data_IF_272115634675
#
_entry.id   IF_272115634675
#
_cell.length_a   1.000
_cell.length_b   1.000
_cell.length_c   1.000
_cell.angle_alpha   90.00
_cell.angle_beta   90.00
_cell.angle_gamma   90.00
#
_symmetry.space_group_name_H-M   'P 1'
#
loop_
_entity.id
_entity.type
_entity.pdbx_description
1 polymer ?
#
# COMPACT_ATOMS: atom_id res chain seq x y z
N UNK A 1 19.72 15.21 -3.98
CA UNK A 1 19.79 13.72 -4.32
C UNK A 1 18.19 13.13 -4.03
N UNK A 2 17.72 12.48 -4.72
CA UNK A 2 16.42 12.44 -4.50
C UNK A 2 16.60 10.87 -3.68
N UNK A 3 15.12 11.11 -2.88
CA UNK A 3 15.10 10.00 -2.05
C UNK A 3 14.84 8.73 -2.70
N UNK A 4 15.28 7.47 -2.07
CA UNK A 4 14.73 6.29 -2.53
C UNK A 4 13.72 5.95 -2.25
N UNK A 5 13.00 5.42 -3.60
CA UNK A 5 11.61 4.97 -2.85
C UNK A 5 11.60 3.09 -2.77
N UNK A 6 11.06 2.71 -1.90
CA UNK A 6 11.08 1.04 -2.14
C UNK A 6 10.92 -0.06 -2.99
N UNK A 7 12.00 -0.52 -3.67
CA UNK A 7 11.79 -1.19 -4.85
C UNK A 7 11.55 -2.99 -4.73
N UNK A 8 10.51 -3.38 -4.74
CA UNK A 8 9.68 -4.70 -4.24
C UNK A 8 10.30 -5.41 -5.67
N UNK A 9 10.90 -6.56 -6.00
CA UNK A 9 10.66 -7.09 -7.20
C UNK A 9 9.50 -7.93 -7.58
N UNK A 10 8.99 -7.79 -8.54
CA UNK A 10 6.97 -8.42 -8.84
C UNK A 10 7.97 -9.81 -10.03
N UNK A 11 7.49 -11.01 -9.47
CA UNK A 11 8.17 -11.90 -10.36
C UNK A 11 6.82 -12.17 -11.39
N UNK A 12 7.38 -12.51 -12.74
CA UNK A 12 6.83 -12.84 -13.60
C UNK A 12 5.97 -11.92 -14.04
N UNK A 13 6.04 -10.61 -13.55
CA UNK A 13 5.17 -9.18 -14.17
C UNK A 13 6.59 -8.27 -14.59
N UNK A 14 5.97 -7.24 -15.77
CA UNK A 14 6.72 -6.10 -16.49
C UNK A 14 6.88 -5.06 -15.61
N UNK A 15 5.34 -4.92 -14.79
CA UNK A 15 5.98 -3.59 -14.04
C UNK A 15 6.55 -3.92 -12.47
N UNK A 16 7.17 -2.79 -12.33
CA UNK A 16 7.98 -2.81 -11.03
C UNK A 16 6.95 -2.45 -9.99
N UNK A 17 7.49 -2.89 -8.50
CA UNK A 17 6.80 -2.45 -7.40
C UNK A 17 7.50 -1.51 -6.76
N UNK A 18 7.04 0.07 -6.09
CA UNK A 18 7.43 1.34 -5.60
C UNK A 18 6.93 1.42 -4.58
N UNK A 19 6.98 1.29 -3.43
CA UNK A 19 6.76 2.22 -2.64
C UNK A 19 7.49 3.54 -1.37
N UNK A 20 6.09 4.25 -1.91
CA UNK A 20 6.85 5.56 -1.44
C UNK A 20 7.29 5.63 -0.03
N UNK A 21 8.12 6.50 0.66
CA UNK A 21 8.54 6.62 2.06
C UNK A 21 7.48 6.76 2.50
N UNK A 22 6.35 7.84 2.37
CA UNK A 22 5.04 7.81 3.50
C UNK A 22 4.61 6.60 4.05
N UNK A 23 4.61 5.92 2.29
CA UNK A 23 3.45 4.66 2.65
C UNK A 23 4.28 3.55 3.30
N UNK A 24 5.60 3.52 3.55
CA UNK A 24 6.74 2.75 4.40
C UNK A 24 6.27 2.73 5.72
N UNK A 25 6.36 4.26 5.77
CA UNK A 25 6.24 4.50 7.38
C UNK A 25 4.83 4.63 8.28
N UNK A 26 3.99 4.39 6.65
CA UNK A 26 2.76 4.06 7.86
C UNK A 26 2.81 2.68 8.18
N UNK A 27 2.86 1.80 7.16
CA UNK A 27 3.07 0.24 7.58
C UNK A 27 4.23 0.08 8.42
N UNK A 28 4.59 0.97 8.61
CA UNK A 28 6.07 0.35 10.23
C UNK A 28 5.17 0.95 11.31
N UNK A 29 4.07 2.28 11.33
CA UNK A 29 3.55 2.74 12.19
C UNK A 29 2.62 1.51 12.59
N UNK A 30 1.55 1.45 11.92
CA UNK A 30 0.62 0.16 12.08
C UNK A 30 1.18 -0.98 12.85
N UNK A 31 2.22 -1.65 12.14
CA UNK A 31 3.03 -2.62 12.58
C UNK A 31 3.39 -2.50 14.27
N UNK A 32 4.46 -1.38 14.55
CA UNK A 32 4.44 -1.24 15.87
C UNK A 32 2.68 -1.59 16.37
N UNK A 33 2.12 -0.61 16.54
CA UNK A 33 0.89 -0.56 17.44
C UNK A 33 0.14 -1.60 17.23
N UNK A 34 0.25 -2.46 16.28
CA UNK A 34 -0.35 -3.95 16.48
C UNK A 34 0.41 -4.46 17.22
N UNK A 35 1.67 -4.78 17.26
CA UNK A 35 2.44 -5.39 17.87
C UNK A 35 2.37 -5.12 19.71
N UNK A 36 2.12 -3.74 19.80
CA UNK A 36 1.93 -3.49 21.26
C UNK A 36 0.93 -3.99 21.79
N UNK A 37 -0.39 -4.13 20.66
CA UNK A 37 -1.30 -4.81 21.01
C UNK A 37 -1.70 -5.96 21.73
N UNK A 38 -0.60 -7.08 20.78
CA UNK A 38 -0.70 -8.61 21.23
C UNK A 38 0.80 -9.02 20.12
N UNK A 39 1.25 -9.30 20.79
CA UNK A 39 2.44 -10.05 20.53
C UNK A 39 2.37 -10.96 19.21
N UNK A 40 3.05 -10.64 17.95
CA UNK A 40 2.60 -11.27 16.52
C UNK A 40 1.97 -10.54 15.91
N UNK A 41 0.83 -9.80 16.78
CA UNK A 41 -0.21 -9.17 15.58
C UNK A 41 0.81 -7.93 14.69
N UNK A 42 1.51 -7.56 14.78
CA UNK A 42 2.43 -6.98 13.92
C UNK A 42 2.45 -7.50 12.36
N UNK A 43 3.15 -8.77 12.96
CA UNK A 43 3.56 -9.88 11.83
C UNK A 43 2.36 -10.32 10.97
N UNK A 44 0.81 -10.47 11.46
CA UNK A 44 0.20 -10.53 11.11
C UNK A 44 -0.64 -9.22 9.91
N UNK A 45 -0.17 -8.40 10.72
CA UNK A 45 -0.87 -7.36 9.78
C UNK A 45 0.07 -6.99 8.44
N UNK A 46 1.47 -6.81 9.03
CA UNK A 46 2.24 -7.13 7.63
C UNK A 46 1.79 -7.98 6.31
N UNK A 47 1.44 -9.50 6.93
CA UNK A 47 1.18 -10.20 6.06
C UNK A 47 -0.25 -9.85 5.65
N UNK A 48 -0.79 -9.60 6.14
CA UNK A 48 -1.92 -9.05 5.54
C UNK A 48 -1.54 -7.87 4.00
N UNK A 49 -0.74 -6.72 4.57
CA UNK A 49 -0.28 -6.14 3.96
C UNK A 49 0.28 -6.51 2.31
N UNK A 50 0.97 -7.50 2.48
CA UNK A 50 1.53 -8.09 1.75
C UNK A 50 0.81 -8.91 0.68
N UNK A 51 0.06 -9.27 1.15
CA UNK A 51 -1.14 -10.70 0.26
C UNK A 51 -1.94 -8.99 -0.10
N UNK A 52 -1.92 -8.20 0.20
CA UNK A 52 -3.00 -6.83 -0.66
C UNK A 52 -1.89 -6.33 -1.83
N UNK A 53 -1.22 -6.27 -1.90
CA UNK A 53 0.09 -5.87 -2.67
C UNK A 53 -0.13 -6.92 -3.58
N UNK A 54 0.27 -7.92 -3.49
CA UNK A 54 0.40 -9.32 -4.22
C UNK A 54 -0.78 -9.09 -5.24
N UNK A 55 -1.84 -9.43 -4.62
CA UNK A 55 -3.03 -8.97 -5.15
C UNK A 55 -3.46 -8.19 -6.80
N UNK A 56 -2.73 -6.82 -5.84
CA UNK A 56 -2.42 -5.68 -6.95
C UNK A 56 -1.23 -5.75 -8.08
N UNK A 57 -0.57 -6.88 -7.43
CA UNK A 57 0.53 -7.13 -8.42
C UNK A 57 0.02 -8.04 -9.91
N UNK A 58 -0.89 -8.86 -9.41
CA UNK A 58 -1.61 -9.54 -10.52
C UNK A 58 -2.38 -9.12 -11.68
N UNK A 59 -3.13 -8.15 -10.63
CA UNK A 59 -4.20 -7.51 -11.24
C UNK A 59 -4.74 -6.18 -11.04
N UNK A 60 -3.71 -4.97 -11.93
CA UNK A 60 -3.85 -3.94 -11.11
C UNK A 60 -5.00 -2.83 -11.21
N UNK A 61 -5.63 -3.67 -12.70
CA UNK A 61 -6.56 -2.45 -13.09
C UNK A 61 -8.05 -3.18 -12.38
N UNK A 62 -7.97 -4.15 -12.03
CA UNK A 62 -8.93 -4.78 -11.04
C UNK A 62 -9.58 -4.09 -9.68
N UNK A 63 -9.29 -2.98 -9.43
CA UNK A 63 -9.21 -2.10 -8.16
C UNK A 63 -10.35 -1.24 -8.30
N UNK A 64 -10.92 -0.44 -7.25
CA UNK A 64 -11.22 1.06 -7.61
C UNK A 64 -10.82 1.48 -7.99
N UNK A 65 -10.99 2.73 -8.92
CA UNK A 65 -10.60 4.04 -8.96
C UNK A 65 -11.24 4.96 -7.88
N UNK A 66 -10.30 5.62 -7.40
CA UNK A 66 -10.75 6.47 -5.85
C UNK A 66 -10.74 8.08 -6.48
N UNK A 67 -9.67 8.27 -7.62
CA UNK A 67 -9.51 9.73 -7.70
C UNK A 67 -8.89 9.54 -9.15
N UNK A 68 -9.44 9.90 -10.00
CA UNK A 68 -9.29 10.16 -12.09
C UNK A 68 -7.80 11.00 -11.84
N UNK A 69 -7.03 10.65 -12.66
CA UNK A 69 -7.08 9.33 -13.57
C UNK A 69 -6.85 7.97 -13.32
N UNK A 70 -6.40 7.82 -12.24
CA UNK A 70 -5.73 6.43 -12.15
C UNK A 70 -5.12 6.44 -10.49
N UNK A 71 -5.39 7.14 -9.44
CA UNK A 71 -5.51 6.43 -8.14
C UNK A 71 -6.51 5.32 -8.12
N UNK A 72 -5.89 4.35 -7.49
CA UNK A 72 -6.95 2.91 -7.40
C UNK A 72 -6.68 2.60 -5.45
N UNK A 73 -7.54 1.89 -4.97
CA UNK A 73 -7.91 1.78 -3.62
C UNK A 73 -7.81 0.51 -3.38
N UNK A 74 -7.18 -0.75 -2.76
CA UNK A 74 -7.32 -2.07 -2.21
C UNK A 74 -7.05 -2.11 -1.42
N UNK A 75 -8.08 -2.76 -0.21
CA UNK A 75 -8.55 -2.93 1.36
C UNK A 75 -8.07 -4.14 1.61
N UNK A 76 -7.23 -4.20 2.12
CA UNK A 76 -6.68 -4.88 3.36
C UNK A 76 -7.49 -5.62 4.38
N UNK A 77 -7.23 -7.19 3.92
CA UNK A 77 -8.16 -8.21 4.77
C UNK A 77 -8.08 -8.26 6.45
N UNK A 78 -8.87 -7.93 6.89
CA UNK A 78 -9.12 -8.25 8.34
C UNK A 78 -8.56 -6.84 8.90
N UNK A 79 -7.95 -6.41 8.30
CA UNK A 79 -7.38 -4.88 9.06
C UNK A 79 -7.98 -3.97 8.25
N UNK A 80 -8.31 -2.81 8.92
CA UNK A 80 -9.09 -1.39 8.65
C UNK A 80 -8.23 -1.02 8.04
N UNK A 81 -7.41 -1.40 7.04
CA UNK A 81 -6.36 -0.79 6.45
C UNK A 81 -6.33 -0.88 4.45
N UNK A 82 -6.07 0.26 4.16
CA UNK A 82 -6.48 -0.02 2.72
C UNK A 82 -5.04 0.78 1.84
N UNK A 83 -4.71 0.30 0.10
CA UNK A 83 -3.44 0.70 -0.03
C UNK A 83 -4.16 1.81 -0.87
N UNK A 84 -3.24 2.67 -1.65
CA UNK A 84 -3.95 3.46 -2.68
C UNK A 84 -2.55 3.97 -3.59
N UNK A 85 -2.33 3.23 -4.83
CA UNK A 85 -1.39 3.19 -5.60
C UNK A 85 -1.99 4.04 -7.03
N UNK A 86 -1.07 3.76 -7.37
CA UNK A 86 -0.73 4.42 -9.00
C UNK A 86 -0.39 3.70 -10.16
N UNK A 87 -0.94 3.68 -11.22
CA UNK A 87 0.04 2.22 -12.11
C UNK A 87 0.18 3.44 -13.46
N UNK A 88 1.49 2.98 -13.97
CA UNK A 88 1.89 3.59 -15.39
C UNK A 88 2.37 2.05 -16.04
N UNK A 89 2.96 2.44 -17.16
CA UNK A 89 3.55 1.31 -17.79
C UNK A 89 4.54 0.58 -17.57
N UNK A 90 5.55 1.24 -16.56
CA UNK A 90 6.17 0.83 -16.08
C UNK A 90 6.41 0.54 -14.24
N UNK A 91 5.33 0.93 -13.82
CA UNK A 91 5.71 0.58 -12.38
C UNK A 91 3.97 0.78 -11.39
N UNK A 92 3.96 0.49 -10.27
CA UNK A 92 2.88 0.11 -9.65
C UNK A 92 3.32 0.60 -8.55
N UNK A 93 3.08 2.28 -8.16
CA UNK A 93 3.37 2.94 -7.11
C UNK A 93 2.31 3.45 -5.88
N UNK A 94 2.94 2.30 -4.97
CA UNK A 94 2.09 2.75 -3.51
C UNK A 94 2.44 4.14 -2.90
N UNK A 95 1.05 4.78 -2.89
CA UNK A 95 1.64 6.31 -2.18
C UNK A 95 1.26 6.46 -1.06
N UNK A 96 -0.14 5.63 -0.31
CA UNK A 96 -0.46 5.57 1.06
C UNK A 96 -0.48 4.35 1.59
N UNK A 97 -0.88 4.16 2.65
CA UNK A 97 -1.45 2.78 3.22
C UNK A 97 -1.58 3.37 4.64
N UNK A 98 -3.29 3.48 4.22
CA UNK A 98 -4.17 4.29 5.32
C UNK A 98 -5.15 3.45 6.27
N UNK A 99 -5.20 3.91 7.70
CA UNK A 99 -6.07 3.25 8.46
C UNK A 99 -7.42 4.11 7.97
N UNK A 100 -8.54 2.95 7.32
CA UNK A 100 -10.04 3.44 6.84
C UNK A 100 -10.56 4.27 8.09
N UNK A 101 -10.59 4.01 9.44
CA UNK A 101 -11.29 4.51 10.34
C UNK A 101 -10.87 5.85 10.50
N UNK A 102 -9.76 6.54 9.72
CA UNK A 102 -9.22 7.67 10.54
C UNK A 102 -9.80 8.92 9.13
N UNK A 103 -8.66 9.92 9.49
CA UNK A 103 -9.27 10.90 8.37
C UNK A 103 -8.97 10.69 7.27
N UNK A 104 -9.81 9.97 6.13
CA UNK A 104 -8.92 9.03 4.86
C UNK A 104 -8.29 10.31 3.53
N UNK A 105 -9.08 11.87 4.15
CA UNK A 105 -8.73 12.81 3.28
C UNK A 105 -6.95 13.03 2.52
N UNK A 106 -6.27 12.47 3.79
CA UNK A 106 -4.75 13.17 3.92
C UNK A 106 -4.15 12.57 2.90
N UNK A 107 -4.47 11.49 1.96
CA UNK A 107 -3.67 10.90 1.48
C UNK A 107 -3.82 11.68 -0.11
N UNK A 108 -4.77 12.30 -0.03
CA UNK A 108 -5.84 13.40 -1.43
C UNK A 108 -4.34 13.60 -2.20
N UNK A 109 -3.47 14.78 -0.83
CA UNK A 109 -2.41 15.88 -0.76
C UNK A 109 -1.61 15.34 -1.06
N UNK A 110 -1.22 13.51 -1.57
CA UNK A 110 -0.28 12.94 -2.21
C UNK A 110 -0.19 13.03 -3.86
N UNK A 111 -1.12 13.43 -4.24
CA UNK A 111 -1.61 13.00 -5.55
C UNK A 111 -1.86 14.28 -6.33
#
# INVERSE_FOLDING_TARGET
MERPERKIAATGVTRQILVRPEAEAEVQQGFDWYEEQSEGLGLEFLRAIEACLSGVTRNPFAYTVVKVPNVRRAVVRRFPYALFYLVDDEAIVVIAVFNVKRQPIDWLRRV
#
